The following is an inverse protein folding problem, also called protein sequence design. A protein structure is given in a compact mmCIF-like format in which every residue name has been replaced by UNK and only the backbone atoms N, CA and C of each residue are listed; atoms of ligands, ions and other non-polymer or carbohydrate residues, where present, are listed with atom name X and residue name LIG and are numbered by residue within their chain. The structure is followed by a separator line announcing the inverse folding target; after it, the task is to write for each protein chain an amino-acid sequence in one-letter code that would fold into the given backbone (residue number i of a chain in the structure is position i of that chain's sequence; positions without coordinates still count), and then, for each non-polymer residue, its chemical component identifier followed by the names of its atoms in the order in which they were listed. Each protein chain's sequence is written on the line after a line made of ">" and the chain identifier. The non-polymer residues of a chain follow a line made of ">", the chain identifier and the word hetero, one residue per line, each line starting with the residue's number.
data_IF_234651712076
#
_entry.id   IF_234651712076
#
_cell.length_a   1.000
_cell.length_b   1.000
_cell.length_c   1.000
_cell.angle_alpha   90.00
_cell.angle_beta   90.00
_cell.angle_gamma   90.00
#
_symmetry.space_group_name_H-M   'P 1'
#
loop_
_entity.id
_entity.type
_entity.pdbx_description
1 polymer ?
#
# COMPACT_ATOMS: atom_id res chain seq x y z
N UNK A 1 -20.07 -6.18 -19.48
CA UNK A 1 -19.63 -5.63 -18.15
C UNK A 1 -18.22 -6.60 -18.05
N UNK A 2 -17.06 -5.75 -17.81
CA UNK A 2 -15.49 -6.60 -17.39
C UNK A 2 -16.16 -7.25 -16.15
N UNK A 3 -15.15 -8.17 -16.03
CA UNK A 3 -14.88 -9.33 -14.61
C UNK A 3 -14.50 -8.07 -13.65
N UNK A 4 -14.90 -8.00 -12.78
CA UNK A 4 -14.69 -7.04 -11.57
C UNK A 4 -12.79 -7.70 -11.54
N UNK A 5 -11.81 -6.96 -11.71
CA UNK A 5 -10.52 -7.56 -10.97
C UNK A 5 -10.85 -7.94 -9.03
N UNK A 6 -9.93 -9.32 -8.90
CA UNK A 6 -10.13 -9.24 -7.51
C UNK A 6 -8.83 -8.66 -6.83
N UNK A 7 -9.26 -8.11 -5.50
CA UNK A 7 -8.08 -7.36 -5.03
C UNK A 7 -7.10 -7.68 -4.72
N UNK A 8 -6.99 -9.34 -3.93
CA UNK A 8 -6.02 -10.31 -3.74
C UNK A 8 -6.35 -11.67 -5.01
N UNK A 9 -4.98 -12.05 -5.19
CA UNK A 9 -4.83 -13.35 -5.53
C UNK A 9 -3.63 -14.22 -5.04
N UNK A 10 -3.95 -15.52 -4.79
CA UNK A 10 -3.52 -16.31 -4.59
C UNK A 10 -1.85 -17.01 -5.18
N UNK A 11 -1.24 -17.34 -4.36
CA UNK A 11 0.32 -17.98 -4.77
C UNK A 11 -0.03 -18.98 -6.00
N UNK A 12 -0.87 -19.83 -5.29
CA UNK A 12 -1.41 -21.15 -6.91
C UNK A 12 -2.43 -20.53 -7.75
N UNK A 13 -2.92 -19.54 -7.63
CA UNK A 13 -3.45 -18.82 -9.12
C UNK A 13 -1.84 -17.91 -9.67
N UNK A 14 -1.50 -17.60 -9.30
CA UNK A 14 -0.25 -16.86 -10.18
C UNK A 14 1.05 -17.93 -10.74
N UNK A 15 1.30 -19.18 -9.64
CA UNK A 15 1.47 -19.94 -10.25
C UNK A 15 1.14 -21.04 -11.41
N UNK A 16 -0.33 -21.17 -11.20
CA UNK A 16 -1.00 -21.59 -12.55
C UNK A 16 -0.89 -20.47 -13.97
N UNK A 17 -0.90 -19.37 -13.29
CA UNK A 17 -0.56 -18.38 -14.67
C UNK A 17 0.77 -18.62 -15.67
N UNK A 18 1.64 -18.45 -14.38
CA UNK A 18 3.23 -18.52 -14.95
C UNK A 18 3.06 -20.33 -15.72
N UNK A 19 3.04 -21.36 -15.43
CA UNK A 19 2.74 -22.60 -16.11
C UNK A 19 2.05 -22.62 -17.61
N UNK A 20 0.89 -21.28 -17.21
CA UNK A 20 0.68 -21.50 -18.67
C UNK A 20 0.88 -20.11 -19.68
N UNK A 21 2.17 -19.77 -19.27
CA UNK A 21 2.63 -18.83 -20.17
C UNK A 21 1.62 -17.12 -20.41
N UNK A 22 0.56 -16.99 -19.11
CA UNK A 22 -0.37 -15.74 -19.26
C UNK A 22 0.89 -14.51 -18.80
N UNK A 23 1.82 -14.75 -18.02
CA UNK A 23 2.24 -13.32 -17.70
C UNK A 23 3.01 -12.86 -18.85
N UNK A 24 2.87 -11.86 -19.11
CA UNK A 24 3.48 -11.06 -20.38
C UNK A 24 2.72 -9.72 -20.70
N UNK A 25 2.11 -9.32 -21.70
CA UNK A 25 1.49 -7.84 -22.22
C UNK A 25 0.24 -7.59 -21.14
N UNK A 26 -0.10 -8.80 -21.09
CA UNK A 26 -1.25 -8.72 -20.33
C UNK A 26 -1.90 -9.16 -19.34
N UNK A 27 -0.92 -9.76 -18.11
CA UNK A 27 -0.38 -9.67 -17.00
C UNK A 27 1.18 -9.60 -16.87
N UNK A 28 1.36 -8.60 -15.81
CA UNK A 28 2.45 -8.00 -15.39
C UNK A 28 2.22 -8.62 -13.74
N UNK A 29 3.31 -8.61 -13.37
CA UNK A 29 3.88 -9.13 -11.85
C UNK A 29 5.36 -8.19 -11.61
N UNK A 30 5.04 -7.39 -10.63
CA UNK A 30 5.64 -5.88 -9.76
C UNK A 30 6.12 -6.66 -8.45
N UNK A 31 7.02 -6.53 -8.20
CA UNK A 31 8.08 -7.17 -7.22
C UNK A 31 8.19 -5.26 -6.67
N UNK A 32 7.43 -5.20 -5.54
CA UNK A 32 7.28 -3.86 -4.71
C UNK A 32 7.65 -3.49 -3.65
N UNK A 33 9.04 -4.13 -3.07
CA UNK A 33 9.49 -4.14 -2.17
C UNK A 33 10.30 -3.11 -1.45
N UNK A 34 10.17 -2.68 -0.56
CA UNK A 34 10.30 -1.80 0.17
C UNK A 34 10.49 -1.60 1.66
N UNK A 35 11.84 -0.92 2.39
CA UNK A 35 12.31 -1.08 3.66
C UNK A 35 12.81 0.07 4.17
N UNK A 36 12.09 0.33 5.59
CA UNK A 36 12.45 1.04 6.17
C UNK A 36 13.96 1.38 6.58
N UNK A 37 15.02 2.38 6.05
CA UNK A 37 16.16 2.77 6.17
C UNK A 37 17.07 1.69 7.45
N UNK A 38 16.80 1.81 8.39
CA UNK A 38 16.81 1.24 9.73
C UNK A 38 17.16 -0.68 9.50
N UNK A 39 16.66 -0.75 8.34
CA UNK A 39 16.30 -2.59 7.74
C UNK A 39 17.72 -3.03 7.54
N UNK A 40 18.33 -2.11 6.71
CA UNK A 40 20.18 -1.92 6.27
C UNK A 40 19.65 -3.36 4.93
N UNK A 41 18.48 -3.50 4.16
CA UNK A 41 18.23 -4.41 3.66
C UNK A 41 18.37 -3.26 2.06
N UNK A 42 18.62 -4.30 0.84
CA UNK A 42 18.38 -3.73 -0.78
C UNK A 42 17.67 -4.43 -1.53
N UNK A 43 16.54 -3.49 -1.58
CA UNK A 43 15.08 -4.56 -2.16
C UNK A 43 15.32 -4.56 -3.82
N UNK A 44 16.14 -3.77 -4.25
CA UNK A 44 16.39 -4.07 -5.74
C UNK A 44 17.28 -4.72 -5.62
N UNK A 45 18.53 -4.87 -5.40
CA UNK A 45 20.05 -6.14 -5.26
C UNK A 45 19.03 -7.06 -4.56
N UNK A 46 18.48 -7.54 -3.74
CA UNK A 46 17.47 -8.54 -3.28
C UNK A 46 16.93 -9.30 -5.08
N UNK A 47 16.12 -8.18 -5.42
CA UNK A 47 15.59 -8.78 -6.67
C UNK A 47 16.20 -8.85 -7.30
N UNK A 48 17.55 -8.77 -8.23
CA UNK A 48 18.30 -8.97 -8.80
C UNK A 48 18.70 -10.49 -8.80
N UNK A 49 18.60 -11.24 -7.34
CA UNK A 49 19.42 -12.00 -7.05
C UNK A 49 18.04 -13.20 -7.14
N UNK A 50 16.93 -12.46 -6.94
CA UNK A 50 15.98 -14.09 -6.86
C UNK A 50 14.72 -13.18 -6.51
N UNK A 51 13.70 -13.39 -7.91
CA UNK A 51 12.00 -13.04 -7.49
C UNK A 51 11.31 -14.11 -8.60
N UNK A 52 10.23 -13.40 -8.56
CA UNK A 52 9.03 -14.54 -9.20
C UNK A 52 9.07 -14.59 -10.69
N UNK A 53 9.32 -15.52 -11.32
CA UNK A 53 9.52 -15.25 -12.68
C UNK A 53 8.38 -14.23 -13.46
N UNK A 54 8.96 -13.55 -14.74
CA UNK A 54 8.34 -12.79 -15.34
C UNK A 54 7.80 -11.14 -14.76
N UNK A 55 8.65 -10.94 -13.23
CA UNK A 55 8.43 -9.62 -12.45
C UNK A 55 9.20 -8.68 -13.03
N UNK A 56 8.64 -7.34 -12.81
CA UNK A 56 9.59 -6.57 -12.98
C UNK A 56 9.90 -5.82 -11.56
N UNK A 57 10.76 -5.05 -11.30
CA UNK A 57 10.81 -4.42 -9.91
C UNK A 57 9.91 -3.16 -10.27
N UNK A 58 9.33 -2.76 -8.82
CA UNK A 58 8.62 -1.53 -8.59
C UNK A 58 9.24 -0.73 -7.83
N UNK A 59 9.70 0.58 -7.93
CA UNK A 59 10.57 1.18 -6.99
C UNK A 59 9.28 2.22 -6.25
N UNK A 60 9.41 2.14 -5.25
CA UNK A 60 8.01 3.23 -4.53
C UNK A 60 9.15 4.66 -4.37
N UNK A 61 10.03 4.49 -4.13
CA UNK A 61 10.60 5.64 -3.83
C UNK A 61 10.87 6.18 -5.38
N UNK A 62 11.45 5.89 -5.99
CA UNK A 62 11.46 6.28 -7.67
C UNK A 62 10.18 6.74 -8.42
N UNK A 63 9.46 6.16 -8.10
CA UNK A 63 7.51 6.11 -8.56
C UNK A 63 6.90 6.85 -7.28
N UNK A 64 7.63 7.83 -6.87
CA UNK A 64 7.44 9.81 -6.18
C UNK A 64 7.47 10.94 -6.35
N UNK A 65 6.31 11.76 -6.03
CA UNK A 65 6.87 13.01 -6.34
C UNK A 65 7.96 13.63 -5.66
N UNK A 66 9.72 13.76 -6.37
CA UNK A 66 10.24 13.96 -5.88
C UNK A 66 10.70 15.53 -5.32
N UNK A 67 9.92 16.65 -5.90
CA UNK A 67 9.51 18.20 -5.74
C UNK A 67 8.98 18.34 -4.13
N UNK A 68 8.30 16.75 -3.46
CA UNK A 68 7.95 16.71 -1.88
C UNK A 68 9.44 16.65 -1.23
N UNK A 69 8.95 17.26 -0.03
CA UNK A 69 9.98 17.43 1.73
C UNK A 69 9.27 15.96 2.23
N UNK A 70 8.33 15.30 1.58
CA UNK A 70 7.78 14.06 2.31
C UNK A 70 7.81 12.91 1.46
N UNK A 71 8.21 12.03 2.03
CA UNK A 71 8.79 10.61 1.27
C UNK A 71 6.96 10.00 0.86
N UNK A 72 7.46 8.98 -0.17
CA UNK A 72 6.15 7.74 -1.04
C UNK A 72 5.39 9.39 -1.43
N UNK A 73 5.42 10.71 -1.45
CA UNK A 73 3.93 11.50 -1.76
C UNK A 73 3.52 11.19 -3.49
N UNK A 74 2.42 11.06 -3.78
CA UNK A 74 2.30 10.28 -5.33
C UNK A 74 3.01 11.26 -6.11
N UNK A 75 3.07 10.73 -7.14
CA UNK A 75 4.23 11.83 -8.62
C UNK A 75 2.80 12.32 -8.94
N UNK A 76 2.96 13.08 -10.27
CA UNK A 76 1.84 13.06 -11.30
C UNK A 76 1.44 12.32 -11.99
N UNK A 77 0.31 12.47 -12.47
CA UNK A 77 0.17 11.53 -13.82
C UNK A 77 0.67 11.34 -14.35
N UNK A 78 1.24 12.08 -15.08
CA UNK A 78 2.06 11.63 -16.44
C UNK A 78 3.35 11.21 -15.84
N UNK A 79 4.20 11.29 -14.90
CA UNK A 79 5.35 10.84 -14.29
C UNK A 79 5.25 9.77 -13.75
N UNK A 80 3.47 9.22 -13.13
CA UNK A 80 3.27 7.85 -13.20
C UNK A 80 2.73 6.96 -14.57
N UNK A 81 2.21 7.44 -15.64
CA UNK A 81 1.91 7.00 -16.32
C UNK A 81 3.32 6.64 -17.66
N UNK A 82 4.12 7.35 -17.24
CA UNK A 82 5.49 6.98 -18.16
C UNK A 82 6.40 6.08 -17.40
N UNK A 83 6.30 5.82 -16.04
CA UNK A 83 7.19 4.61 -14.86
C UNK A 83 6.58 3.60 -15.13
N UNK A 84 5.34 3.23 -15.33
CA UNK A 84 4.32 2.00 -15.49
C UNK A 84 4.23 1.90 -16.65
N UNK A 85 4.84 2.48 -17.41
CA UNK A 85 4.76 2.34 -19.36
C UNK A 85 6.13 1.42 -19.40
N UNK A 86 6.83 2.15 -18.83
CA UNK A 86 8.25 1.57 -19.22
C UNK A 86 8.38 -0.13 -18.09
N UNK A 87 7.20 -0.32 -17.45
CA UNK A 87 6.84 -1.60 -16.56
C UNK A 87 6.35 -2.54 -17.96
N UNK A 88 6.07 -1.97 -18.87
CA UNK A 88 5.09 -2.99 -19.88
C UNK A 88 3.57 -3.15 -19.79
N UNK A 89 3.15 -1.79 -18.84
CA UNK A 89 1.60 -1.93 -18.19
C UNK A 89 0.68 -0.88 -19.01
N UNK A 90 -0.25 -1.47 -19.73
CA UNK A 90 -1.07 -0.68 -20.32
C UNK A 90 -2.30 -0.38 -19.57
N UNK A 91 -3.47 0.32 -19.93
CA UNK A 91 -5.12 -0.02 -19.32
C UNK A 91 -5.92 -1.35 -19.55
N UNK A 92 -5.42 -2.13 -20.33
CA UNK A 92 -6.04 -3.87 -19.98
C UNK A 92 -5.09 -4.67 -19.80
N UNK A 93 -4.07 -4.25 -18.90
CA UNK A 93 -2.83 -4.93 -18.38
C UNK A 93 -3.01 -5.46 -16.76
N UNK A 94 -3.74 -6.91 -16.27
CA UNK A 94 -4.08 -6.91 -14.85
C UNK A 94 -2.15 -6.79 -14.36
N UNK A 95 -2.55 -5.94 -13.36
CA UNK A 95 -1.47 -5.85 -12.27
C UNK A 95 -1.54 -6.77 -11.05
N UNK A 96 -0.50 -8.26 -10.81
CA UNK A 96 -0.10 -8.73 -9.86
C UNK A 96 1.16 -8.01 -9.25
N UNK A 97 0.74 -7.42 -7.54
CA UNK A 97 1.89 -6.96 -7.08
C UNK A 97 2.17 -7.65 -5.70
N UNK A 98 3.47 -8.08 -5.40
CA UNK A 98 4.35 -8.37 -3.78
C UNK A 98 5.12 -8.05 -3.88
N UNK A 99 5.51 -8.26 -2.37
CA UNK A 99 6.71 -7.74 -1.79
C UNK A 99 7.55 -8.95 -0.76
N UNK A 100 8.52 -8.86 -0.75
CA UNK A 100 9.36 -9.51 0.02
C UNK A 100 9.62 -8.88 1.72
N UNK A 101 8.62 -8.72 1.76
CA UNK A 101 8.32 -8.39 4.10
C UNK A 101 8.08 -10.17 4.29
N UNK A 102 8.83 -10.22 5.90
CA UNK A 102 8.54 -10.84 6.43
C UNK A 102 7.25 -11.26 7.10
N UNK A 103 6.86 -10.23 7.13
CA UNK A 103 5.25 -10.59 7.60
C UNK A 103 4.09 -10.97 6.63
N UNK A 104 4.92 -11.07 5.06
CA UNK A 104 3.95 -11.49 4.30
C UNK A 104 3.39 -9.83 3.01
N UNK A 105 3.34 -8.46 3.57
CA UNK A 105 3.21 -8.09 3.16
C UNK A 105 3.66 -6.35 3.62
N UNK A 106 4.12 -5.19 3.27
CA UNK A 106 4.48 -3.79 3.89
C UNK A 106 3.99 -3.60 2.72
N UNK A 107 4.28 -2.94 1.80
CA UNK A 107 4.65 -2.42 0.51
C UNK A 107 3.45 -2.45 -0.90
N UNK A 108 3.61 -3.69 -0.71
CA UNK A 108 2.81 -4.15 -1.80
C UNK A 108 1.07 -3.46 -2.14
N UNK A 109 0.39 -3.00 -0.82
CA UNK A 109 -1.03 -2.37 -0.77
C UNK A 109 -0.76 -0.99 -1.47
N UNK A 110 0.44 -0.77 -0.96
CA UNK A 110 0.40 0.88 -1.24
C UNK A 110 0.62 1.30 -3.31
N UNK A 111 0.83 -0.13 -3.52
CA UNK A 111 1.42 0.16 -5.58
C UNK A 111 -0.21 -0.63 -5.95
N UNK A 112 -0.87 -0.99 -5.47
CA UNK A 112 -2.02 -1.78 -5.74
C UNK A 112 -2.95 -0.21 -5.70
N UNK A 113 -3.08 0.64 -4.20
CA UNK A 113 -3.63 1.24 -4.40
C UNK A 113 -3.62 2.71 -5.32
N UNK A 114 -1.99 3.40 -5.61
CA UNK A 114 -1.83 4.10 -6.43
C UNK A 114 -2.23 3.77 -7.66
N UNK A 115 -1.78 2.37 -8.37
CA UNK A 115 -2.90 1.87 -9.61
C UNK A 115 -4.47 2.16 -9.28
N UNK A 116 -4.76 2.22 -8.71
CA UNK A 116 -6.46 2.42 -8.00
C UNK A 116 -6.87 3.97 -8.23
N UNK A 117 -5.94 4.80 -7.47
CA UNK A 117 -5.59 6.43 -7.43
C UNK A 117 -5.76 7.09 -9.31
N UNK A 118 -4.71 6.06 -9.74
CA UNK A 118 -4.29 6.74 -10.98
C UNK A 118 -5.23 6.01 -12.04
N UNK A 119 -6.10 5.23 -11.83
CA UNK A 119 -7.18 4.91 -12.94
C UNK A 119 -7.26 3.86 -13.15
N UNK A 120 -6.94 3.08 -12.59
CA UNK A 120 -6.49 0.86 -12.78
C UNK A 120 -6.76 0.34 -12.16
N UNK A 121 -8.18 -0.63 -12.13
CA UNK A 121 -8.70 -1.47 -11.57
C UNK A 121 -8.10 -2.28 -11.54
N UNK A 122 -7.54 -2.77 -12.43
CA UNK A 122 -7.30 -4.39 -12.65
C UNK A 122 -5.80 -4.57 -12.47
N UNK A 123 -5.76 -4.64 -10.47
CA UNK A 123 -4.74 -4.42 -10.15
C UNK A 123 -4.77 -5.85 -8.84
N UNK A 124 -4.19 -6.35 -8.06
CA UNK A 124 -4.32 -7.48 -7.14
C UNK A 124 -3.02 -7.49 -6.53
N UNK A 125 -3.18 -7.83 -5.44
CA UNK A 125 -1.87 -7.77 -4.21
C UNK A 125 -1.86 -9.70 -4.38
N UNK A 126 -0.55 -9.87 -4.39
CA UNK A 126 -0.54 -11.35 -3.98
C UNK A 126 -0.52 -11.79 -2.75
N UNK A 127 -1.68 -12.36 -2.56
CA UNK A 127 -1.81 -12.66 -0.68
C UNK A 127 -0.18 -13.21 -0.17
N UNK A 128 0.05 -13.27 1.07
CA UNK A 128 1.12 -13.58 1.29
C UNK A 128 2.15 -12.92 0.83
N UNK A 129 2.42 -12.71 -0.21
CA UNK A 129 3.60 -12.01 -0.85
C UNK A 129 4.92 -13.16 -1.25
N UNK A 130 5.87 -12.35 -1.03
CA UNK A 130 6.86 -13.68 -0.83
C UNK A 130 7.09 -14.92 -0.22
N UNK A 131 6.65 -14.61 1.41
CA UNK A 131 6.84 -15.55 2.56
C UNK A 131 5.65 -16.78 1.77
N UNK A 132 4.66 -16.65 1.12
CA UNK A 132 4.03 -17.88 1.29
C UNK A 132 4.36 -17.95 -0.12
N UNK A 133 4.92 -17.38 -1.37
CA UNK A 133 5.34 -18.35 -2.82
C UNK A 133 6.18 -19.19 -1.88
N UNK A 134 6.97 -18.99 -1.52
CA UNK A 134 8.35 -20.01 -0.91
C UNK A 134 7.88 -20.90 0.17
N UNK A 135 6.89 -20.25 0.82
CA UNK A 135 5.69 -21.71 1.77
C UNK A 135 5.58 -22.99 0.87
N UNK A 136 4.84 -22.28 -0.24
CA UNK A 136 4.21 -22.85 -1.08
C UNK A 136 5.33 -23.86 -1.92
N UNK A 137 6.64 -23.89 -2.02
CA UNK A 137 7.54 -24.04 -2.72
C UNK A 137 7.38 -23.81 -4.50
N UNK A 138 7.09 -22.58 -4.54
CA UNK A 138 6.84 -22.08 -6.36
C UNK A 138 8.26 -21.52 -6.47
N UNK A 139 8.53 -21.47 -7.53
CA UNK A 139 9.64 -21.42 -8.67
C UNK A 139 9.83 -19.74 -8.12
N UNK A 140 11.44 -19.43 -7.99
CA UNK A 140 12.08 -18.27 -8.32
C UNK A 140 13.29 -17.99 -9.61
N UNK A 141 13.42 -16.90 -9.95
CA UNK A 141 14.82 -17.00 -11.12
C UNK A 141 15.24 -15.64 -10.61
N UNK A 142 16.12 -15.60 -11.70
CA UNK A 142 17.27 -14.16 -11.30
C UNK A 142 17.53 -13.63 -12.70
N UNK A 143 16.83 -14.25 -14.00
CA UNK A 143 16.49 -13.87 -15.14
C UNK A 143 15.76 -12.62 -14.84
N UNK A 144 16.45 -11.71 -15.53
CA UNK A 144 15.82 -10.17 -15.17
C UNK A 144 14.59 -10.46 -16.85
N UNK A 145 13.08 -9.80 -16.68
CA UNK A 145 12.22 -9.14 -17.31
C UNK A 145 12.47 -7.77 -17.98
N UNK A 146 12.14 -8.28 -19.24
CA UNK A 146 12.54 -6.74 -20.40
C UNK A 146 11.09 -6.53 -21.48
N UNK A 147 9.82 -6.12 -20.35
CA UNK A 147 8.75 -5.69 -21.23
C UNK A 147 8.88 -4.61 -22.24
N UNK A 148 8.46 -4.91 -23.02
CA UNK A 148 8.27 -3.57 -24.20
C UNK A 148 7.56 -2.37 -23.74
N UNK A 149 7.81 -1.38 -23.76
CA UNK A 149 7.44 -0.36 -23.20
C UNK A 149 5.68 0.10 -23.76
N UNK A 150 4.88 0.07 -23.05
CA UNK A 150 3.38 0.26 -23.48
C UNK A 150 3.34 1.74 -23.40
N UNK A 151 1.70 1.83 -23.86
CA UNK A 151 0.96 3.20 -23.26
C UNK A 151 0.29 3.12 -22.41
N UNK A 152 0.39 4.09 -21.16
CA UNK A 152 -0.29 4.02 -19.93
C UNK A 152 -1.30 5.59 -20.01
N UNK A 153 -2.63 5.73 -19.62
CA UNK A 153 -3.29 7.13 -19.64
C UNK A 153 -3.42 6.75 -18.12
N UNK A 154 -3.38 7.64 -17.31
CA UNK A 154 -3.19 8.03 -16.08
C UNK A 154 -4.72 8.80 -15.98
N UNK A 155 -5.36 8.14 -15.09
CA UNK A 155 -6.78 9.21 -15.02
C UNK A 155 -7.31 9.24 -13.61
N UNK A 156 -6.85 10.05 -12.69
CA UNK A 156 -6.76 10.65 -11.11
C UNK A 156 -8.02 11.09 -10.71
N UNK A 157 -8.28 9.56 -9.42
CA UNK A 157 -9.80 9.75 -8.56
C UNK A 157 -9.00 10.14 -7.46
N UNK A 158 -9.58 11.58 -7.49
CA UNK A 158 -9.13 12.57 -5.89
C UNK A 158 -9.85 11.80 -4.98
N UNK A 159 -11.03 10.80 -5.26
CA UNK A 159 -11.91 10.71 -4.06
C UNK A 159 -11.02 9.65 -3.02
N UNK A 160 -9.90 9.28 -3.66
CA UNK A 160 -9.01 8.01 -3.18
C UNK A 160 -7.72 8.91 -2.30
N UNK A 161 -7.79 9.85 -2.24
CA UNK A 161 -6.08 10.61 -1.83
C UNK A 161 -6.91 12.01 -0.98
N UNK A 162 -6.40 12.23 0.59
CA UNK A 162 -6.48 13.46 1.17
C UNK A 162 -4.95 13.77 1.35
N UNK A 163 -5.05 15.45 1.54
CA UNK A 163 -4.56 16.19 1.80
C UNK A 163 -4.18 16.87 3.19
N UNK A 164 -3.10 17.52 3.72
CA UNK A 164 -3.16 17.70 5.00
C UNK A 164 -3.77 19.02 5.54
N UNK A 165 -4.41 19.20 4.33
CA UNK A 165 -5.58 20.26 4.75
C UNK A 165 -6.78 19.86 4.28
N UNK A 166 -7.42 18.61 4.13
CA UNK A 166 -8.27 17.69 4.06
C UNK A 166 -8.43 17.35 5.55
N UNK A 167 -7.54 17.01 6.30
CA UNK A 167 -7.44 16.32 7.64
C UNK A 167 -7.35 17.11 8.85
N UNK A 168 -7.12 18.48 8.47
CA UNK A 168 -7.08 19.33 9.25
C UNK A 168 -8.39 20.01 9.27
N UNK A 169 -9.09 20.45 8.19
CA UNK A 169 -10.44 20.20 8.31
C UNK A 169 -10.99 19.70 9.01
N UNK A 170 -11.25 18.27 8.69
CA UNK A 170 -11.94 17.52 9.36
C UNK A 170 -11.70 17.19 10.90
N UNK A 171 -10.35 17.41 11.33
CA UNK A 171 -10.34 17.74 12.49
C UNK A 171 -11.41 18.75 13.34
N UNK A 172 -11.26 19.83 12.76
CA UNK A 172 -12.33 20.64 13.49
C UNK A 172 -14.09 19.96 13.17
N UNK A 173 -14.26 20.11 11.50
CA UNK A 173 -15.70 19.36 11.55
C UNK A 173 -16.08 17.62 12.05
N UNK A 174 -15.18 16.83 12.50
CA UNK A 174 -15.50 15.48 12.57
C UNK A 174 -16.32 14.94 12.04
N UNK A 175 -16.51 15.10 10.60
CA UNK A 175 -17.36 14.56 10.03
C UNK A 175 -17.17 13.30 9.43
N UNK A 176 -15.40 12.95 9.07
CA UNK A 176 -15.15 12.26 8.71
C UNK A 176 -14.21 11.11 9.55
N UNK A 177 -14.44 9.41 9.78
CA UNK A 177 -13.38 8.52 10.71
C UNK A 177 -12.47 8.54 10.09
N UNK A 178 -10.87 8.65 11.05
CA UNK A 178 -9.70 8.40 10.30
C UNK A 178 -9.19 7.31 11.06
N UNK A 179 -8.41 6.36 10.59
CA UNK A 179 -7.96 5.23 10.81
C UNK A 179 -5.78 5.23 10.79
N UNK A 180 -5.59 5.36 12.25
CA UNK A 180 -3.96 5.05 11.79
C UNK A 180 -3.29 3.56 11.84
N UNK A 181 -2.76 3.30 10.96
CA UNK A 181 -2.28 1.96 10.92
C UNK A 181 -1.28 1.59 11.24
N UNK A 182 -0.33 2.76 12.04
CA UNK A 182 0.87 2.66 12.87
C UNK A 182 0.91 1.27 14.47
N UNK A 183 2.04 1.01 14.46
CA UNK A 183 1.60 0.48 15.72
C UNK A 183 1.07 1.16 17.32
N UNK A 184 0.21 0.43 17.93
CA UNK A 184 -0.32 1.01 19.01
C UNK A 184 0.61 2.17 20.00
N UNK A 185 1.95 1.83 20.42
CA UNK A 185 3.13 2.48 20.93
C UNK A 185 3.67 3.85 19.70
N UNK A 186 3.28 3.57 18.75
CA UNK A 186 3.58 4.71 18.30
C UNK A 186 2.86 6.14 17.86
N UNK A 187 1.49 5.47 18.02
CA UNK A 187 0.31 6.27 17.78
C UNK A 187 -0.37 6.74 19.21
N UNK A 188 -0.08 5.81 20.39
CA UNK A 188 0.10 6.79 21.77
C UNK A 188 1.68 7.43 21.95
N UNK A 189 2.23 7.81 21.30
CA UNK A 189 3.49 8.55 21.68
C UNK A 189 4.40 7.11 22.67
N UNK A 190 4.60 6.41 22.80
CA UNK A 190 5.12 5.75 23.56
C UNK A 190 6.56 4.85 22.79
N UNK A 191 6.47 4.59 21.94
CA UNK A 191 7.35 3.68 20.95
C UNK A 191 7.67 5.28 20.31
N UNK A 192 9.32 4.86 19.98
CA UNK A 192 10.00 6.27 19.07
C UNK A 192 9.03 5.68 17.51
N UNK A 193 9.86 6.98 16.88
CA UNK A 193 9.05 6.72 15.01
C UNK A 193 10.44 6.18 14.42
N UNK A 194 10.22 5.54 13.17
CA UNK A 194 11.98 4.75 12.78
C UNK A 194 12.44 5.79 11.96
N UNK A 195 11.81 7.15 11.88
CA UNK A 195 12.53 8.15 11.25
C UNK A 195 13.08 9.22 12.98
N UNK A 196 14.39 9.65 12.77
CA UNK A 196 15.03 10.47 13.55
C UNK A 196 14.30 11.91 13.57
N UNK A 197 13.71 12.50 12.80
CA UNK A 197 13.24 13.86 12.90
C UNK A 197 11.80 13.80 13.24
N UNK A 198 11.31 12.69 13.06
CA UNK A 198 9.81 12.41 13.89
C UNK A 198 9.45 11.65 15.20
N UNK A 199 8.45 12.76 15.79
CA UNK A 199 7.73 12.20 17.38
C UNK A 199 6.85 11.02 17.06
N UNK A 200 6.76 10.17 17.57
CA UNK A 200 5.41 9.59 18.33
C UNK A 200 3.89 10.38 18.52
N UNK A 201 3.33 10.36 18.45
CA UNK A 201 1.68 10.32 19.12
C UNK A 201 0.96 10.25 17.42
N UNK A 202 0.00 11.38 17.53
CA UNK A 202 -1.17 10.99 16.78
C UNK A 202 -2.10 12.43 16.59
N UNK A 203 -3.18 12.58 15.57
CA UNK A 203 -3.83 13.97 15.29
C UNK A 203 -4.67 13.80 16.00
N UNK A 204 -5.62 14.28 16.29
CA UNK A 204 -6.96 14.60 17.09
C UNK A 204 -8.15 13.57 16.60
N UNK A 205 -9.36 12.64 16.96
CA UNK A 205 -9.82 12.28 16.68
C UNK A 205 -9.34 10.69 15.80
N UNK A 206 -7.98 10.98 15.29
CA UNK A 206 -7.84 9.74 14.93
C UNK A 206 -8.53 8.14 16.08
N UNK A 207 -8.42 6.88 14.83
CA UNK A 207 -8.62 5.68 15.96
C UNK A 207 -7.28 4.76 15.54
N UNK A 208 -6.74 3.85 16.27
CA UNK A 208 -5.54 3.07 15.60
C UNK A 208 -6.00 1.47 15.58
N UNK A 209 -5.42 1.24 14.22
CA UNK A 209 -6.05 0.06 13.98
C UNK A 209 -4.40 -0.37 13.08
N UNK A 210 -3.60 -1.15 13.42
CA UNK A 210 -2.11 -1.28 13.19
C UNK A 210 -2.27 -2.05 12.12
N UNK A 211 -1.86 -1.88 11.06
CA UNK A 211 -1.97 -2.58 9.73
C UNK A 211 -0.87 -4.06 10.26
N UNK A 212 -0.78 -4.52 10.81
CA UNK A 212 -0.39 -5.98 10.78
C UNK A 212 -1.97 -6.47 11.53
N UNK A 213 -2.88 -5.75 12.34
CA UNK A 213 -3.62 -6.97 12.77
C UNK A 213 -4.54 -7.39 11.55
N UNK A 214 -4.43 -6.92 10.55
CA UNK A 214 -5.04 -7.26 9.00
C UNK A 214 -4.72 -8.31 8.47
N UNK A 215 -3.26 -8.97 8.70
CA UNK A 215 -2.33 -9.82 8.36
C UNK A 215 -2.71 -10.99 9.61
N UNK A 216 -2.83 -12.25 8.91
CA UNK A 216 -2.79 -13.35 9.77
C UNK A 216 -1.27 -14.03 9.78
N UNK A 217 -1.10 -15.38 10.84
CA UNK A 217 -0.03 -15.47 10.95
C UNK A 217 1.37 -15.92 9.98
N UNK A 218 0.60 -16.68 9.33
CA UNK A 218 1.75 -16.82 7.45
C UNK A 218 1.85 -15.81 6.66
N UNK A 219 1.10 -14.53 7.37
CA UNK A 219 1.32 -13.24 6.41
C UNK A 219 0.08 -12.88 5.36
N UNK A 220 -0.87 -13.65 4.82
CA UNK A 220 -1.88 -13.47 4.21
C UNK A 220 -3.07 -12.75 4.67
N UNK A 221 -3.78 -11.90 3.91
CA UNK A 221 -4.75 -10.89 4.73
C UNK A 221 -5.43 -12.00 5.50
N UNK A 222 -6.30 -11.41 6.29
CA UNK A 222 -7.40 -12.21 6.95
C UNK A 222 -8.68 -12.42 6.83
N UNK A 223 -9.62 -13.34 7.21
CA UNK A 223 -10.27 -13.25 6.30
C UNK A 223 -11.58 -12.50 6.53
N UNK A 224 -12.74 -12.37 5.94
CA UNK A 224 -13.93 -11.20 5.67
C UNK A 224 -14.45 -11.10 7.28
N UNK A 225 -15.05 -12.52 7.98
CA UNK A 225 -14.94 -12.36 9.02
C UNK A 225 -14.89 -11.28 10.13
N UNK A 226 -13.13 -12.18 9.90
CA UNK A 226 -12.07 -11.09 11.01
C UNK A 226 -11.98 -10.25 10.88
N UNK A 227 -11.55 -9.47 9.53
CA UNK A 227 -11.31 -7.95 9.15
C UNK A 227 -12.91 -7.09 9.68
N UNK A 228 -13.92 -7.80 9.58
CA UNK A 228 -15.13 -7.25 9.77
C UNK A 228 -15.50 -6.78 11.34
N UNK A 229 -14.68 -7.81 12.39
CA UNK A 229 -14.29 -7.88 14.01
C UNK A 229 -13.76 -6.54 14.29
N UNK A 230 -12.34 -6.95 13.45
CA UNK A 230 -11.23 -5.50 13.31
C UNK A 230 -11.99 -4.23 13.27
N UNK A 231 -12.51 -3.55 12.63
CA UNK A 231 -12.99 -2.85 11.95
C UNK A 231 -14.03 -2.34 13.26
N UNK A 232 -15.10 -3.01 13.34
CA UNK A 232 -15.99 -2.91 14.77
C UNK A 232 -15.32 -2.57 15.98
N UNK A 233 -14.00 -3.48 15.88
CA UNK A 233 -13.54 -3.32 17.34
C UNK A 233 -12.82 -2.00 17.66
N UNK A 234 -12.20 -1.56 16.30
CA UNK A 234 -11.49 0.05 16.43
C UNK A 234 -12.81 1.13 16.30
N UNK A 235 -13.87 0.92 16.23
CA UNK A 235 -15.06 1.11 16.11
C UNK A 235 -15.68 2.21 15.00
N UNK A 236 -15.00 1.54 14.22
CA UNK A 236 -15.00 2.38 12.47
C UNK A 236 -16.36 1.27 11.93
N UNK A 237 -17.12 2.40 11.55
CA UNK A 237 -18.17 2.43 10.25
C UNK A 237 -18.11 1.67 8.85
N UNK A 238 -17.65 0.63 8.38
CA UNK A 238 -17.77 0.65 7.18
C UNK A 238 -18.45 0.97 6.26
N UNK A 239 -20.09 1.49 6.62
CA UNK A 239 -21.04 2.04 5.81
C UNK A 239 -21.07 3.60 5.57
N UNK A 240 -19.58 4.40 6.77
CA UNK A 240 -19.05 5.56 6.41
C UNK A 240 -18.54 6.13 5.85
N UNK A 241 -17.81 7.19 5.10
CA UNK A 241 -17.08 7.67 4.99
C UNK A 241 -15.74 7.55 5.61
N UNK A 242 -14.42 6.40 5.01
CA UNK A 242 -13.13 6.24 5.76
C UNK A 242 -12.06 7.22 5.02
N UNK A 243 -11.05 7.70 5.74
CA UNK A 243 -9.73 7.73 5.72
C UNK A 243 -8.87 6.81 6.53
N UNK A 244 -7.65 7.16 5.71
CA UNK A 244 -6.77 6.03 6.69
C UNK A 244 -5.41 6.81 6.45
N UNK A 245 -4.38 6.63 7.60
CA UNK A 245 -2.99 7.61 7.58
C UNK A 245 -2.12 6.07 8.06
N UNK A 246 -0.51 6.51 7.93
CA UNK A 246 -0.18 5.93 9.06
C UNK A 246 1.26 6.83 9.01
N UNK A 247 2.64 5.90 8.54
CA UNK A 247 3.77 6.81 8.98
C UNK A 247 4.16 8.00 7.41
N UNK A 248 3.90 6.82 6.38
CA UNK A 248 4.34 8.21 4.78
C UNK A 248 2.91 7.19 4.04
N UNK A 249 2.23 6.84 4.42
CA UNK A 249 0.63 6.56 3.47
C UNK A 249 1.40 5.39 3.12
N UNK A 250 2.30 4.94 2.98
CA UNK A 250 2.66 3.45 2.92
C UNK A 250 1.48 1.96 3.55
N UNK A 251 1.62 1.95 4.78
CA UNK A 251 1.21 0.40 5.37
C UNK A 251 -0.34 1.16 5.58
N UNK A 252 -0.31 2.55 5.54
CA UNK A 252 -2.30 2.79 5.53
C UNK A 252 -3.15 1.76 4.61
N UNK A 253 -2.52 1.73 3.32
CA UNK A 253 -2.98 0.62 2.09
C UNK A 253 -3.54 -0.37 2.94
N UNK A 254 -3.30 -0.60 3.80
CA UNK A 254 -3.48 -2.41 4.29
C UNK A 254 -4.95 -2.24 4.66
N UNK A 255 -5.28 -0.99 5.48
CA UNK A 255 -6.59 -0.67 5.77
C UNK A 255 -7.65 -0.33 4.86
N UNK A 256 -6.73 0.26 3.69
CA UNK A 256 -7.63 0.46 2.53
C UNK A 256 -7.90 -0.41 2.15
N UNK A 257 -7.11 -1.65 1.56
CA UNK A 257 -7.38 -2.86 0.96
C UNK A 257 -8.11 -4.10 1.41
N UNK A 258 -8.12 -3.29 3.41
CA UNK A 258 -9.07 -4.59 4.01
C UNK A 258 -10.64 -3.82 4.14
N UNK A 259 -10.38 -2.49 4.06
CA UNK A 259 -11.85 -2.31 3.60
C UNK A 259 -12.38 -2.89 2.42
N UNK A 260 -11.74 -2.56 1.41
CA UNK A 260 -12.12 -2.89 -0.11
C UNK A 260 -12.93 -4.70 -0.24
N UNK A 261 -12.03 -5.20 0.42
CA UNK A 261 -12.48 -7.13 0.79
C UNK A 261 -13.77 -7.05 0.92
N UNK A 262 -14.30 -5.78 2.34
CA UNK A 262 -15.31 -5.52 2.82
C UNK A 262 -16.42 -5.51 2.03
N UNK A 263 -16.03 -4.79 1.10
CA UNK A 263 -17.18 -3.98 -0.07
C UNK A 263 -17.14 -2.66 0.06
N UNK A 264 -16.40 -1.87 1.02
CA UNK A 264 -16.19 -0.39 1.07
C UNK A 264 -15.94 0.20 0.16
N UNK A 265 -16.23 1.45 -0.88
CA UNK A 265 -16.59 1.94 -2.03
C UNK A 265 -14.97 2.47 -2.36
N UNK A 266 -14.67 2.98 -1.23
CA UNK A 266 -12.89 3.19 -1.21
C UNK A 266 -12.88 4.13 -0.50
N UNK A 267 -12.19 3.49 0.53
CA UNK A 267 -11.11 4.66 1.59
C UNK A 267 -9.97 5.33 1.04
N UNK A 268 -10.14 6.82 1.76
CA UNK A 268 -8.93 7.80 1.10
C UNK A 268 -7.80 7.21 1.50
N UNK A 269 -6.53 7.71 1.21
CA UNK A 269 -5.59 7.54 2.02
C UNK A 269 -4.53 9.17 2.28
N UNK A 270 -4.76 9.39 3.51
CA UNK A 270 -4.09 10.15 3.50
C UNK A 270 -2.48 10.71 2.98
N UNK A 271 -2.15 11.15 2.01
CA UNK A 271 -0.47 10.67 1.90
C UNK A 271 0.35 10.97 2.60
N UNK A 272 0.74 12.35 2.79
CA UNK A 272 1.76 12.68 3.37
C UNK A 272 1.63 11.87 5.06
N UNK A 273 0.55 11.67 5.51
CA UNK A 273 0.32 11.03 6.57
C UNK A 273 1.02 11.81 7.66
N UNK A 274 1.29 10.62 8.58
CA UNK A 274 2.16 11.63 10.30
C UNK A 274 3.31 12.09 9.86
N UNK A 275 4.21 11.73 8.54
CA UNK A 275 4.98 12.59 8.59
C UNK A 275 5.36 13.71 8.13
N UNK A 276 3.89 14.09 7.43
CA UNK A 276 3.17 15.72 7.15
C UNK A 276 3.03 15.85 8.19
N UNK A 277 2.05 15.25 8.89
CA UNK A 277 1.23 15.82 9.77
C UNK A 277 2.69 16.63 10.89
N UNK A 278 3.18 15.52 11.58
CA UNK A 278 3.81 16.14 12.52
C UNK A 278 4.75 17.55 12.51
N UNK A 279 5.48 17.33 11.07
CA UNK A 279 5.89 18.83 10.72
C UNK A 279 5.30 20.32 10.24
N UNK A 280 3.83 20.16 9.70
CA UNK A 280 3.12 21.25 9.62
C UNK A 280 2.55 21.61 10.95
N UNK A 281 1.69 20.62 11.70
CA UNK A 281 0.69 20.78 12.24
C UNK A 281 1.03 21.57 13.70
N UNK A 282 0.30 22.81 14.04
CA UNK A 282 0.20 23.15 15.16
C UNK A 282 0.15 22.56 16.47
N UNK A 283 1.30 22.29 17.09
CA UNK A 283 1.43 21.71 18.29
C UNK A 283 0.51 20.98 19.55
N UNK A 284 -0.20 21.84 19.62
CA UNK A 284 -1.78 21.34 19.97
C UNK A 284 -2.61 20.34 19.68
N UNK A 285 -1.95 20.47 18.00
CA UNK A 285 -2.95 19.10 17.42
C UNK A 285 -1.79 17.77 17.30
N UNK A 286 -0.92 17.83 17.87
CA UNK A 286 -0.05 16.55 17.83
C UNK A 286 -0.02 16.06 19.35
N UNK A 287 -1.44 15.14 19.46
CA UNK A 287 -1.61 14.60 20.97
C UNK A 287 -0.04 13.26 21.21
N UNK A 288 -0.18 13.04 22.63
CA UNK A 288 0.59 11.98 22.93
C UNK A 288 0.05 11.27 24.42
N UNK A 289 0.50 10.05 24.56
CA UNK A 289 0.35 9.72 25.65
C UNK A 289 1.59 9.32 26.70
N UNK A 290 2.79 9.70 25.83
CA UNK A 290 3.96 9.27 26.56
C UNK A 290 4.73 10.81 27.12
N UNK A 291 5.68 10.63 27.34
CA UNK A 291 6.12 12.03 28.09
C UNK A 291 6.92 12.76 26.61
#
# INVERSE_FOLDING_TARGET
>A
MAAQTRALVTGKWLADALKNRLVGPKLRVLDSSWYLAKVRRNPRAEFQQSHIPGASFFDVDECSDKTSAFDHMVPSPAEFAEYVGHLGIANDTHVVVYDTSPLGSFSAPRVWWMFRLFGHPAVSVLDGGMKNWLAEGHPLTSVPSEPERAEFKASVDRSLVKTYEDVLENIRTKRIQVVDARSAGRFKGIEPEPRDDTRPGHFPGAVNMPFTSVLGPSGEVRGPQDLAQLFREAGVDLAAPLWVSCGSGVTACHVALAAALLGHPGACVYDGSWSEWFKRAPPELVLSEGP
#
